data_IF_983054708420
#
_entry.id   IF_983054708420
#
_cell.length_a   1.000
_cell.length_b   1.000
_cell.length_c   1.000
_cell.angle_alpha   90.00
_cell.angle_beta   90.00
_cell.angle_gamma   90.00
#
_symmetry.space_group_name_H-M   'P 1'
#
loop_
_entity.id
_entity.type
_entity.pdbx_description
1 polymer ?
#
# COMPACT_ATOMS: atom_id res chain seq x y z
N UNK A 1 -3.55 16.05 -21.71
CA UNK A 1 -3.53 15.49 -20.73
C UNK A 1 -5.05 16.02 -19.69
N UNK A 2 -5.79 14.89 -19.82
CA UNK A 2 -7.10 15.34 -18.77
C UNK A 2 -6.40 15.29 -17.36
N UNK A 3 -6.72 16.04 -16.70
CA UNK A 3 -6.78 16.50 -15.52
C UNK A 3 -7.58 15.78 -14.93
N UNK A 4 -6.77 14.53 -14.06
CA UNK A 4 -7.65 13.65 -12.94
C UNK A 4 -7.68 14.43 -11.59
N UNK A 5 -8.94 14.75 -10.95
CA UNK A 5 -8.87 15.31 -10.01
C UNK A 5 -8.20 14.92 -8.98
N UNK A 6 -7.04 15.27 -7.79
CA UNK A 6 -5.97 15.03 -7.00
C UNK A 6 -7.54 15.03 -5.84
N UNK A 7 -7.81 14.01 -5.15
CA UNK A 7 -8.78 14.28 -3.72
C UNK A 7 -7.54 14.24 -2.81
N UNK A 8 -7.02 15.83 -2.27
CA UNK A 8 -5.66 16.05 -1.13
C UNK A 8 -6.64 16.21 -0.03
N UNK A 9 -6.04 15.07 0.77
CA UNK A 9 -6.91 15.12 1.90
C UNK A 9 -5.47 15.56 3.23
N UNK A 10 -5.10 16.65 3.81
CA UNK A 10 -4.25 17.44 4.59
C UNK A 10 -2.64 17.03 4.13
N UNK A 11 -2.24 17.03 2.42
CA UNK A 11 -1.55 16.68 1.58
C UNK A 11 -0.94 14.94 1.57
N UNK A 12 -1.71 14.60 1.77
CA UNK A 12 -1.68 13.24 1.81
C UNK A 12 -3.08 12.72 0.11
N UNK A 13 -1.97 12.35 -0.74
CA UNK A 13 -3.03 12.18 -1.81
C UNK A 13 -3.55 10.75 -2.22
N UNK A 14 -4.89 10.72 -1.24
CA UNK A 14 -5.30 9.10 -1.27
C UNK A 14 -5.75 8.98 -2.61
N UNK A 15 -5.74 7.27 -3.15
CA UNK A 15 -6.58 6.78 -3.86
C UNK A 15 -5.92 7.19 -5.65
N UNK A 16 -4.65 7.60 -5.71
CA UNK A 16 -4.23 7.83 -7.19
C UNK A 16 -3.55 6.37 -7.81
N UNK A 17 -3.48 5.23 -6.81
CA UNK A 17 -3.60 3.88 -7.60
C UNK A 17 -4.66 3.13 -8.23
N UNK A 18 -5.82 3.49 -7.81
CA UNK A 18 -6.69 3.12 -7.91
C UNK A 18 -6.82 2.89 -10.09
N UNK A 19 -7.51 1.57 -10.16
CA UNK A 19 -7.66 0.86 -11.61
C UNK A 19 -8.09 2.04 -12.46
N UNK A 20 -9.63 2.45 -11.44
CA UNK A 20 -9.93 3.65 -12.67
C UNK A 20 -9.05 4.86 -13.58
N UNK A 21 -8.71 5.38 -12.10
CA UNK A 21 -7.49 6.40 -12.40
C UNK A 21 -6.31 5.83 -13.34
N UNK A 22 -5.71 4.93 -12.91
CA UNK A 22 -4.73 4.42 -14.28
C UNK A 22 -5.12 4.58 -15.09
N UNK A 23 -6.85 4.02 -15.85
CA UNK A 23 -7.02 3.89 -17.00
C UNK A 23 -6.57 5.16 -17.64
N UNK A 24 -7.03 5.97 -17.26
CA UNK A 24 -7.22 7.46 -17.65
C UNK A 24 -6.12 8.35 -18.07
N UNK A 25 -5.12 7.66 -17.03
CA UNK A 25 -3.83 7.90 -17.22
C UNK A 25 -3.13 7.44 -18.43
N UNK A 26 -3.66 6.57 -19.17
CA UNK A 26 -2.85 5.74 -20.03
C UNK A 26 -2.24 4.84 -19.66
N UNK A 27 -2.36 3.87 -20.92
CA UNK A 27 -1.09 2.25 -20.03
C UNK A 27 0.52 2.93 -19.98
N UNK A 28 1.37 3.54 -20.91
CA UNK A 28 2.78 4.32 -20.80
C UNK A 28 2.83 4.69 -19.18
N UNK A 29 1.87 5.62 -18.82
CA UNK A 29 2.36 5.98 -17.57
C UNK A 29 1.56 5.48 -16.08
N UNK A 30 0.80 4.60 -16.27
CA UNK A 30 0.18 3.86 -15.02
C UNK A 30 1.64 3.71 -14.29
N UNK A 31 2.51 2.79 -14.54
CA UNK A 31 3.39 2.48 -13.59
C UNK A 31 4.41 3.72 -12.72
N UNK A 32 5.04 4.78 -13.48
CA UNK A 32 5.38 5.58 -12.99
C UNK A 32 4.59 6.31 -11.94
N UNK A 33 3.34 6.86 -12.46
CA UNK A 33 2.08 7.61 -11.59
C UNK A 33 1.89 6.67 -10.12
N UNK A 34 1.94 5.49 -10.41
CA UNK A 34 1.40 4.38 -9.27
C UNK A 34 3.28 4.40 -8.38
N UNK A 35 3.95 4.57 -8.67
CA UNK A 35 5.15 4.41 -7.95
C UNK A 35 5.30 5.86 -7.38
N UNK A 36 4.68 6.70 -8.11
CA UNK A 36 5.20 8.25 -7.61
C UNK A 36 4.33 8.67 -6.19
N UNK A 37 2.91 8.17 -6.53
CA UNK A 37 1.42 8.00 -5.89
C UNK A 37 2.10 7.57 -3.88
N UNK A 38 2.73 5.90 -4.71
CA UNK A 38 2.67 5.20 -3.50
C UNK A 38 4.29 5.50 -2.36
N UNK A 39 5.39 6.26 -3.14
CA UNK A 39 6.18 6.93 -2.96
C UNK A 39 6.14 7.88 -1.99
N UNK A 40 5.43 8.83 -2.63
CA UNK A 40 4.64 10.14 -1.60
C UNK A 40 3.85 9.75 -0.28
N UNK A 41 2.69 8.43 -0.43
CA UNK A 41 2.11 8.13 0.84
C UNK A 41 3.35 7.69 1.62
N UNK A 42 4.41 6.80 1.69
CA UNK A 42 4.99 6.42 2.51
C UNK A 42 6.18 7.41 3.11
N UNK A 43 6.44 8.06 2.43
CA UNK A 43 7.14 8.85 2.65
C UNK A 43 6.45 9.57 4.16
N UNK A 44 5.04 10.33 3.75
CA UNK A 44 4.83 10.46 5.00
C UNK A 44 4.11 9.76 6.18
N UNK A 45 4.02 8.70 5.71
CA UNK A 45 3.51 7.48 6.48
C UNK A 45 4.64 7.10 7.35
N UNK A 46 5.61 7.21 6.52
CA UNK A 46 6.95 6.63 7.80
C UNK A 46 7.79 7.56 8.54
N UNK A 47 7.09 8.36 8.43
CA UNK A 47 7.33 10.02 10.08
C UNK A 47 6.78 9.53 10.74
N UNK A 48 4.88 9.81 10.70
CA UNK A 48 4.40 9.56 11.27
C UNK A 48 4.41 8.09 11.99
N UNK A 49 5.18 7.10 11.43
CA UNK A 49 5.15 6.08 12.18
C UNK A 49 6.57 6.22 13.17
N UNK A 50 7.22 6.79 13.28
CA UNK A 50 7.99 7.44 13.97
C UNK A 50 7.39 8.08 15.58
N UNK A 51 6.07 8.44 15.30
CA UNK A 51 6.11 8.43 16.71
C UNK A 51 4.59 7.85 17.26
N UNK A 52 4.00 6.92 16.16
CA UNK A 52 2.65 6.25 16.82
C UNK A 52 3.21 4.41 16.72
N UNK A 53 4.30 3.62 15.60
CA UNK A 53 4.38 2.37 15.75
C UNK A 53 4.49 1.89 17.18
N UNK A 54 4.22 0.68 17.79
CA UNK A 54 5.03 0.23 18.09
C UNK A 54 5.12 -1.54 17.71
N UNK A 55 4.58 -2.62 18.09
CA UNK A 55 4.90 -4.07 16.96
C UNK A 55 4.25 -3.32 16.00
N UNK A 56 3.17 -2.84 15.79
CA UNK A 56 2.17 -2.48 14.95
C UNK A 56 2.12 -0.94 14.42
N UNK A 57 0.83 -0.11 13.61
CA UNK A 57 1.43 0.71 13.02
C UNK A 57 0.46 1.90 14.10
N UNK A 58 -0.02 1.79 15.46
CA UNK A 58 -0.25 2.17 16.50
C UNK A 58 -0.02 0.89 17.80
N UNK A 59 0.87 1.57 18.43
CA UNK A 59 1.26 0.99 20.00
C UNK A 59 1.32 -0.82 19.29
N UNK A 60 0.97 -1.60 19.86
CA UNK A 60 1.33 -3.16 19.76
C UNK A 60 -0.06 -4.22 20.00
N UNK A 61 -0.87 -3.66 19.88
CA UNK A 61 -2.04 -4.28 18.41
C UNK A 61 -2.62 -3.95 17.20
N UNK A 62 -2.99 -5.06 16.74
CA UNK A 62 -3.20 -4.97 15.63
C UNK A 62 -4.67 -3.69 15.27
N UNK A 63 -4.30 -2.68 14.95
CA UNK A 63 -5.65 -1.34 14.08
C UNK A 63 -6.07 -1.07 12.76
N UNK A 64 -7.04 -0.94 12.75
CA UNK A 64 -7.50 -0.22 11.39
C UNK A 64 -6.42 0.37 10.17
N UNK A 65 -5.60 0.83 10.92
CA UNK A 65 -4.20 1.39 9.83
C UNK A 65 -3.48 -0.17 9.40
N UNK A 66 -3.02 -1.07 10.07
CA UNK A 66 -2.26 -2.07 9.65
C UNK A 66 -3.78 -2.78 9.06
N UNK A 67 -4.63 -3.10 8.96
CA UNK A 67 -5.59 -3.25 7.74
C UNK A 67 -5.36 -2.69 6.07
N UNK A 68 -4.84 -1.24 6.57
CA UNK A 68 -4.97 -0.40 5.36
C UNK A 68 -3.65 -0.29 4.86
N UNK A 69 -2.29 -0.65 5.65
CA UNK A 69 -1.04 -0.93 5.20
C UNK A 69 -0.62 -2.07 4.68
N UNK A 70 -1.39 -3.45 5.10
CA UNK A 70 -0.67 -4.46 4.49
C UNK A 70 -1.26 -4.65 2.60
N UNK A 71 -2.35 -4.09 2.08
CA UNK A 71 -2.75 -4.46 0.72
C UNK A 71 -1.72 -3.18 0.10
N UNK A 72 -1.58 -1.81 1.31
CA UNK A 72 -1.05 -0.68 0.21
C UNK A 72 1.04 -1.45 0.62
N UNK A 73 0.98 -2.42 0.98
CA UNK A 73 2.40 -2.90 0.59
C UNK A 73 3.01 -3.84 -0.22
N UNK A 74 1.48 -4.82 -0.42
CA UNK A 74 1.40 -5.52 -1.45
C UNK A 74 1.53 -5.01 -2.96
N UNK A 75 0.62 -3.45 -3.05
CA UNK A 75 0.70 -3.09 -4.41
C UNK A 75 2.12 -2.07 -4.86
N UNK A 76 2.49 -1.94 -3.32
CA UNK A 76 4.15 -1.20 -3.86
C UNK A 76 5.09 -2.21 -4.26
N UNK A 77 5.14 -3.58 -3.94
CA UNK A 77 5.86 -4.91 -4.49
C UNK A 77 5.30 -4.88 -6.37
N UNK A 78 4.06 -4.67 -6.07
CA UNK A 78 3.29 -5.09 -7.77
C UNK A 78 3.67 -3.80 -8.10
N UNK A 79 3.69 -2.85 -8.28
CA UNK A 79 4.13 -1.63 -9.03
C UNK A 79 6.12 -1.62 -8.53
N UNK A 80 6.53 -2.34 -8.00
CA UNK A 80 8.04 -2.34 -8.05
C UNK A 80 8.76 -1.17 -7.49
N UNK A 81 7.95 -0.67 -5.84
CA UNK A 81 8.32 0.70 -5.42
C UNK A 81 9.58 -0.37 -4.37
N UNK A 82 10.51 1.05 -4.57
CA UNK A 82 11.79 0.51 -3.04
C UNK A 82 11.39 0.75 -2.05
N UNK A 83 11.65 -0.20 -1.00
CA UNK A 83 10.86 0.00 0.31
C UNK A 83 12.18 -0.13 1.08
N UNK A 84 13.35 0.05 0.99
CA UNK A 84 15.03 0.58 1.44
C UNK A 84 14.12 1.62 2.54
N UNK A 85 13.80 3.47 1.52
CA UNK A 85 14.02 3.99 2.16
C UNK A 85 12.55 3.83 3.64
N UNK A 86 11.95 2.92 3.74
CA UNK A 86 10.52 2.52 4.60
C UNK A 86 10.91 1.44 5.72
N UNK A 87 12.04 1.67 6.32
CA UNK A 87 12.29 0.23 7.71
C UNK A 87 11.21 0.43 8.87
N UNK A 88 10.59 1.35 9.43
CA UNK A 88 9.25 1.21 9.53
C UNK A 88 7.72 0.30 9.19
N UNK A 89 7.99 0.66 7.84
CA UNK A 89 6.56 0.29 7.03
C UNK A 89 6.84 -1.39 6.86
N UNK A 90 8.58 -1.46 6.59
CA UNK A 90 8.98 -2.92 6.03
C UNK A 90 9.04 -3.93 7.48
N UNK A 91 9.21 -3.55 8.49
CA UNK A 91 8.95 -4.10 9.80
C UNK A 91 8.11 -4.40 10.25
N UNK A 92 6.92 -3.43 10.05
CA UNK A 92 5.45 -3.69 10.69
C UNK A 92 4.49 -4.92 9.45
N UNK A 93 4.94 -4.21 8.33
CA UNK A 93 4.18 -5.41 7.27
C UNK A 93 4.80 -6.84 7.80
N UNK A 94 6.19 -7.03 8.06
CA UNK A 94 6.74 -8.28 8.12
C UNK A 94 5.65 -9.07 9.50
N UNK A 95 6.01 -8.35 10.16
CA UNK A 95 5.06 -8.79 11.60
C UNK A 95 3.91 -9.22 11.00
N UNK A 96 2.98 -8.25 10.27
CA UNK A 96 1.28 -8.33 10.31
C UNK A 96 1.44 -9.54 9.09
N UNK A 97 2.37 -9.98 8.60
CA UNK A 97 2.05 -11.24 7.41
C UNK A 97 2.62 -12.76 8.51
N UNK A 98 3.06 -12.07 9.43
CA UNK A 98 3.22 -13.56 10.37
C UNK A 98 2.14 -13.81 11.42
N UNK A 99 1.27 -12.93 10.80
CA UNK A 99 -0.34 -13.60 11.62
C UNK A 99 -0.67 -14.07 10.71
N UNK A 100 -1.71 -15.73 11.09
CA UNK A 100 -2.47 -16.37 10.17
C UNK A 100 -3.92 -15.59 9.52
N UNK A 101 -4.10 -14.60 10.35
CA UNK A 101 -5.79 -13.67 9.56
C UNK A 101 -5.27 -12.91 7.94
N UNK A 102 -3.73 -12.58 8.25
CA UNK A 102 -3.16 -11.85 7.07
C UNK A 102 -2.83 -12.85 6.18
N UNK A 103 -2.52 -13.81 6.42
CA UNK A 103 -2.39 -14.98 5.53
C UNK A 103 -3.38 -15.54 4.94
N UNK A 104 -4.49 -15.84 5.05
CA UNK A 104 -5.32 -16.57 4.77
C UNK A 104 -6.34 -15.05 4.10
N UNK A 105 -6.32 -13.97 4.47
CA UNK A 105 -6.74 -12.58 3.46
C UNK A 105 -6.50 -12.51 2.45
N UNK A 106 -5.05 -12.97 2.05
CA UNK A 106 -4.44 -12.48 0.91
C UNK A 106 -5.15 -12.72 -0.28
N UNK A 107 -4.80 -11.86 -1.16
CA UNK A 107 -5.84 -12.11 -2.63
C UNK A 107 -5.36 -13.32 -3.29
N UNK A 108 -4.68 -13.91 -3.03
CA UNK A 108 -3.71 -15.01 -3.95
C UNK A 108 -4.53 -16.24 -3.33
N UNK A 109 -5.66 -16.49 -2.20
CA UNK A 109 -5.97 -17.78 -1.44
C UNK A 109 -7.88 -17.36 -1.68
N UNK A 110 -8.09 -16.24 -2.03
CA UNK A 110 -9.75 -15.80 -2.69
C UNK A 110 -10.22 -16.83 -3.36
N UNK A 111 -12.00 -16.73 -2.85
CA UNK A 111 -12.39 -17.78 -3.39
C UNK A 111 -12.32 -17.39 -5.58
N UNK A 112 -12.24 -16.23 -5.25
CA UNK A 112 -12.29 -15.80 -6.96
C UNK A 112 -10.84 -15.17 -7.36
N UNK A 113 -9.90 -15.57 -6.89
CA UNK A 113 -8.54 -15.47 -7.42
C UNK A 113 -8.11 -16.15 -8.60
N UNK A 114 -7.90 -15.53 -10.38
CA UNK A 114 -7.59 -16.77 -11.28
C UNK A 114 -6.87 -17.46 -11.01
N UNK A 115 -6.96 -18.78 -11.44
CA UNK A 115 -5.99 -19.61 -11.24
C UNK A 115 -4.78 -19.41 -11.46
N UNK A 116 -4.15 -18.91 -12.66
CA UNK A 116 -3.12 -18.50 -12.47
C UNK A 116 -2.36 -17.32 -11.32
N UNK A 117 -2.87 -16.96 -10.41
CA UNK A 117 -2.65 -16.10 -9.52
C UNK A 117 -2.76 -17.25 -8.26
N UNK A 118 -2.94 -18.11 -8.34
CA UNK A 118 -3.25 -19.19 -6.99
C UNK A 118 -2.09 -19.00 -6.27
N UNK A 119 -2.03 -18.97 -4.62
CA UNK A 119 -1.27 -19.45 -3.85
C UNK A 119 -0.81 -21.36 -3.86
#
# INVERSE_FOLDING_TARGET
MKQVPALKIDGITIGQSNLSVLKQVGQENQLTWAQQAITSGFNALEQILQSTAGRYCVGDEVSMADLCLAPQVANADRFKVDLIPYPTISRINKSLLALEAFHVSHPCRQPDTPPELRA
#
